data_IF_534516814075
#
_entry.id   IF_534516814075
#
_cell.length_a   1.000
_cell.length_b   1.000
_cell.length_c   1.000
_cell.angle_alpha   90.00
_cell.angle_beta   90.00
_cell.angle_gamma   90.00
#
_symmetry.space_group_name_H-M   'P 1'
#
loop_
_entity.id
_entity.type
_entity.pdbx_description
1 polymer ?
#
# COMPACT_ATOMS: atom_id res chain seq x y z
N UNK A 1 4.07 6.08 1.55
CA UNK A 1 2.93 5.89 2.84
C UNK A 1 1.63 7.21 2.27
N UNK A 2 0.67 6.42 2.47
CA UNK A 2 -0.73 6.94 1.94
C UNK A 2 -1.18 8.35 2.97
N UNK A 3 -0.78 8.15 4.26
CA UNK A 3 -0.75 9.06 5.32
C UNK A 3 0.40 9.82 5.94
N UNK A 4 1.13 9.83 4.86
CA UNK A 4 2.34 10.59 5.40
C UNK A 4 3.22 10.03 6.47
N UNK A 5 4.55 9.92 6.24
CA UNK A 5 5.08 9.41 6.96
C UNK A 5 5.49 10.24 8.67
N UNK A 6 4.95 9.84 9.65
CA UNK A 6 4.57 10.53 10.81
C UNK A 6 5.16 9.85 12.37
N UNK A 7 6.15 10.53 13.01
CA UNK A 7 6.60 9.54 14.08
C UNK A 7 5.60 9.67 15.19
N UNK A 8 5.17 8.48 15.78
CA UNK A 8 4.18 8.34 16.90
C UNK A 8 4.83 7.40 18.62
N UNK A 9 4.05 7.96 19.45
CA UNK A 9 4.68 7.53 21.01
C UNK A 9 3.44 6.13 21.12
N UNK A 10 2.33 5.93 20.53
CA UNK A 10 1.66 4.71 20.64
C UNK A 10 2.13 4.45 18.41
N UNK A 11 2.53 3.67 18.63
CA UNK A 11 2.28 2.60 17.10
C UNK A 11 0.90 2.15 17.22
N UNK A 12 0.18 2.26 15.72
CA UNK A 12 -0.85 1.71 15.42
C UNK A 12 -0.40 0.10 15.17
N UNK A 13 -1.94 -0.56 15.56
CA UNK A 13 -1.44 -2.01 14.76
C UNK A 13 -0.80 -1.58 13.37
N UNK A 14 0.39 -2.99 12.48
CA UNK A 14 0.75 -2.81 10.76
C UNK A 14 -0.82 -2.74 10.00
N UNK A 15 -0.82 -1.91 9.17
CA UNK A 15 -1.93 -1.55 8.60
C UNK A 15 -1.33 -1.98 6.94
N UNK A 16 -1.94 -3.02 6.27
CA UNK A 16 -1.82 -3.35 5.11
C UNK A 16 -2.44 -2.25 4.12
N UNK A 17 -1.49 -1.35 2.68
CA UNK A 17 -2.65 -1.00 1.75
C UNK A 17 -2.08 -1.55 0.88
N UNK A 18 -3.39 -0.96 -0.54
CA UNK A 18 -2.75 -1.56 -2.01
C UNK A 18 -2.96 0.29 -2.63
N UNK A 19 -1.91 0.08 -3.62
CA UNK A 19 -1.95 1.26 -4.57
C UNK A 19 -1.86 0.94 -6.16
N UNK A 20 -1.95 1.76 -7.25
CA UNK A 20 -1.38 1.62 -8.37
C UNK A 20 -0.44 2.63 -8.53
N UNK A 21 0.49 2.08 -9.38
CA UNK A 21 1.06 3.55 -9.99
C UNK A 21 1.33 3.02 -11.60
N UNK A 22 2.03 4.21 -12.74
CA UNK A 22 1.90 3.95 -13.59
C UNK A 22 3.33 4.03 -13.85
N UNK A 23 3.84 3.21 -14.94
CA UNK A 23 4.86 3.31 -15.83
C UNK A 23 5.14 4.44 -16.98
N UNK A 24 6.36 4.89 -17.39
CA UNK A 24 6.48 5.47 -18.85
C UNK A 24 5.72 5.48 -19.55
N UNK A 25 5.84 4.24 -19.98
CA UNK A 25 5.10 3.53 -21.07
C UNK A 25 3.39 3.84 -21.23
N UNK A 26 2.51 4.01 -19.97
CA UNK A 26 1.40 4.45 -19.57
C UNK A 26 0.77 3.24 -19.30
N UNK A 27 1.51 1.93 -19.06
CA UNK A 27 1.20 0.87 -18.28
C UNK A 27 0.93 0.57 -16.54
N UNK A 28 -0.06 -0.12 -16.14
CA UNK A 28 -0.98 0.41 -14.71
C UNK A 28 0.27 -0.27 -13.99
N UNK A 29 1.09 -0.32 -12.88
CA UNK A 29 1.44 -1.06 -12.09
C UNK A 29 0.48 -0.94 -10.82
N UNK A 30 0.44 -2.28 -10.48
CA UNK A 30 0.09 -2.61 -8.95
C UNK A 30 1.02 -2.92 -7.68
N UNK A 31 0.80 -2.70 -6.77
CA UNK A 31 1.54 -2.77 -5.36
C UNK A 31 0.49 -2.87 -4.27
N UNK A 32 1.38 -3.78 -3.47
CA UNK A 32 1.03 -3.63 -1.94
C UNK A 32 1.69 -3.07 -0.94
N UNK A 33 1.52 -2.66 0.25
CA UNK A 33 2.72 -2.29 1.76
C UNK A 33 1.82 -2.80 2.67
N UNK A 34 2.82 -3.12 3.59
CA UNK A 34 2.61 -2.97 4.83
C UNK A 34 3.10 -1.83 5.72
N UNK A 35 2.54 -1.22 6.06
CA UNK A 35 2.83 0.22 7.06
C UNK A 35 3.37 -0.63 8.62
N UNK A 36 4.57 -0.75 8.95
CA UNK A 36 5.01 -1.19 10.12
C UNK A 36 5.56 -0.18 11.52
N UNK A 37 5.45 0.00 12.81
CA UNK A 37 6.23 1.01 13.62
C UNK A 37 6.94 0.55 13.84
N UNK A 38 8.56 1.31 13.96
CA UNK A 38 9.44 0.54 15.00
C UNK A 38 10.10 1.62 15.65
N UNK A 39 10.59 1.09 16.95
CA UNK A 39 11.36 1.83 18.10
C UNK A 39 12.40 2.48 17.34
N UNK A 40 12.46 3.80 17.37
CA UNK A 40 14.09 4.36 17.34
C UNK A 40 14.71 4.37 18.31
N UNK A 41 15.95 3.82 18.18
CA UNK A 41 16.51 3.23 19.23
C UNK A 41 17.89 3.99 18.98
N UNK A 42 18.51 4.77 18.13
CA UNK A 42 19.95 5.25 17.56
C UNK A 42 19.66 7.02 18.33
N UNK A 43 20.33 7.63 19.34
CA UNK A 43 20.55 8.74 19.35
C UNK A 43 21.16 9.68 18.25
N UNK A 44 22.20 8.98 17.60
CA UNK A 44 22.59 10.30 16.42
C UNK A 44 21.38 10.11 15.49
N UNK A 45 20.81 9.35 15.03
CA UNK A 45 19.35 8.98 14.19
C UNK A 45 18.13 9.74 14.65
N UNK A 46 17.90 10.25 15.71
CA UNK A 46 17.20 11.41 16.54
C UNK A 46 17.51 12.37 15.98
N UNK A 47 18.91 12.63 15.95
CA UNK A 47 19.33 14.12 15.90
C UNK A 47 18.97 14.63 14.43
N UNK A 48 19.79 13.90 13.70
CA UNK A 48 19.72 13.74 11.83
C UNK A 48 17.57 14.03 11.44
N UNK A 49 17.26 13.13 12.15
CA UNK A 49 15.87 13.30 11.69
C UNK A 49 15.41 14.58 12.39
N UNK A 50 15.68 15.20 13.48
CA UNK A 50 15.27 16.53 13.81
C UNK A 50 15.43 17.53 12.76
N UNK A 51 17.00 17.49 12.20
CA UNK A 51 17.54 18.24 11.41
C UNK A 51 16.89 18.21 10.18
N UNK A 52 16.87 17.08 9.60
CA UNK A 52 15.94 17.10 8.16
C UNK A 52 14.41 17.61 8.61
N UNK A 53 13.50 17.27 9.75
CA UNK A 53 11.97 17.93 9.84
C UNK A 53 11.90 19.21 10.26
N UNK A 54 13.32 20.07 10.53
CA UNK A 54 13.90 21.23 10.80
C UNK A 54 14.02 22.25 9.57
N UNK A 55 14.36 20.87 8.39
CA UNK A 55 15.06 21.94 7.15
C UNK A 55 13.62 21.21 6.38
N UNK A 56 12.76 20.44 6.26
CA UNK A 56 11.63 20.19 5.76
C UNK A 56 10.62 21.37 6.27
N UNK A 57 10.44 21.80 7.14
CA UNK A 57 9.49 22.62 8.11
C UNK A 57 10.13 24.11 7.35
N UNK A 58 11.55 24.19 7.71
CA UNK A 58 11.72 25.82 7.19
C UNK A 58 11.69 26.02 5.61
N UNK A 59 12.34 24.37 4.92
CA UNK A 59 11.73 24.74 3.44
C UNK A 59 10.34 24.69 2.83
N UNK A 60 9.48 24.42 3.71
CA UNK A 60 7.94 23.85 3.54
C UNK A 60 7.05 25.49 3.93
N UNK A 61 7.88 26.24 4.50
CA UNK A 61 7.42 27.77 5.29
C UNK A 61 8.01 29.23 4.64
N UNK A 62 9.06 28.79 4.02
CA UNK A 62 10.42 29.74 3.37
C UNK A 62 10.26 29.79 1.87
N UNK A 63 9.56 28.61 1.16
CA UNK A 63 9.23 28.74 -0.42
C UNK A 63 7.67 28.90 -0.38
N UNK A 64 6.84 28.57 0.50
CA UNK A 64 5.31 28.86 0.43
C UNK A 64 4.96 29.25 1.23
N UNK A 65 5.08 30.82 0.88
CA UNK A 65 4.49 31.85 1.51
C UNK A 65 3.39 32.20 0.93
N UNK A 66 2.51 31.27 1.16
CA UNK A 66 1.00 31.66 1.20
C UNK A 66 0.14 31.32 2.91
N UNK A 67 -1.07 32.27 3.03
CA UNK A 67 -1.27 32.47 4.38
C UNK A 67 -2.27 31.74 5.27
N UNK A 68 -1.72 30.54 4.30
CA UNK A 68 -3.17 29.28 5.00
C UNK A 68 -2.67 28.22 5.79
N UNK A 69 -2.91 28.72 6.97
CA UNK A 69 -2.48 27.08 8.24
C UNK A 69 -1.75 27.38 9.02
N UNK A 70 -2.09 28.28 10.18
CA UNK A 70 -1.25 28.75 11.59
C UNK A 70 -1.13 27.22 12.68
N UNK A 71 -2.29 26.75 12.29
CA UNK A 71 -2.68 25.36 12.62
C UNK A 71 -1.70 24.01 12.58
N UNK A 72 -1.04 23.96 11.93
CA UNK A 72 -0.23 23.50 10.64
C UNK A 72 1.38 23.66 11.14
N UNK A 73 1.60 24.56 11.53
CA UNK A 73 2.32 24.97 12.04
C UNK A 73 3.08 24.71 13.50
N UNK A 74 2.22 24.84 14.48
CA UNK A 74 1.90 25.27 15.80
C UNK A 74 1.92 23.28 15.74
N UNK A 75 1.47 22.50 15.03
CA UNK A 75 1.64 20.89 15.14
C UNK A 75 2.82 20.70 14.66
N UNK A 76 3.37 21.14 13.85
CA UNK A 76 4.83 20.41 12.70
C UNK A 76 6.26 20.86 13.71
N UNK A 77 5.93 22.46 14.87
CA UNK A 77 6.70 22.59 16.20
C UNK A 77 6.45 21.88 17.03
N UNK A 78 4.93 20.98 17.85
CA UNK A 78 4.67 20.84 19.02
C UNK A 78 5.66 19.31 18.25
N UNK A 79 5.54 18.41 17.25
CA UNK A 79 6.13 17.55 16.53
C UNK A 79 7.69 17.81 16.61
N UNK A 80 8.66 18.56 16.59
CA UNK A 80 9.85 18.99 17.12
C UNK A 80 10.26 19.27 18.69
N UNK A 81 9.67 19.68 19.32
CA UNK A 81 9.42 19.85 20.63
C UNK A 81 9.56 18.39 21.55
N UNK A 82 8.73 17.58 20.88
CA UNK A 82 8.55 16.46 20.95
C UNK A 82 9.54 15.44 20.70
N UNK A 83 10.53 15.43 19.74
CA UNK A 83 11.83 14.78 19.48
C UNK A 83 12.30 15.61 20.33
N UNK A 84 12.32 16.57 20.57
CA UNK A 84 13.33 17.48 21.55
C UNK A 84 13.26 17.11 23.29
N UNK A 85 12.56 16.80 23.65
CA UNK A 85 11.93 15.91 25.27
C UNK A 85 12.56 14.46 25.14
N UNK A 86 13.10 13.72 25.18
CA UNK A 86 12.97 12.52 25.45
C UNK A 86 12.92 11.76 26.04
N UNK A 87 11.40 12.01 26.57
CA UNK A 87 10.70 11.06 27.59
C UNK A 87 10.16 9.83 27.35
N UNK A 88 9.80 9.69 26.37
CA UNK A 88 8.85 8.93 25.51
C UNK A 88 9.23 7.79 24.26
N UNK A 89 9.18 6.86 24.40
CA UNK A 89 9.57 5.77 23.09
C UNK A 89 8.96 6.66 21.87
N UNK A 90 9.71 6.70 21.01
CA UNK A 90 9.36 7.33 19.77
C UNK A 90 9.67 6.32 18.97
N UNK A 91 8.25 6.20 18.04
CA UNK A 91 8.39 5.19 16.89
C UNK A 91 8.26 5.35 15.21
N UNK A 92 8.72 5.34 14.33
CA UNK A 92 8.82 5.52 13.42
C UNK A 92 8.20 4.70 11.96
N UNK A 93 7.10 5.36 11.26
CA UNK A 93 6.90 3.97 10.50
C UNK A 93 8.00 3.75 9.63
N UNK A 94 7.85 2.57 8.95
CA UNK A 94 8.63 1.93 8.17
C UNK A 94 7.57 1.22 7.01
N UNK A 95 8.01 0.67 6.01
CA UNK A 95 6.74 0.14 4.98
C UNK A 95 7.75 -0.88 3.79
N UNK A 96 7.03 -2.24 3.91
CA UNK A 96 7.31 -2.49 3.11
C UNK A 96 6.94 -3.03 1.67
N UNK A 97 7.03 -2.86 0.91
CA UNK A 97 6.11 -2.54 -0.42
C UNK A 97 6.29 -4.12 -1.39
N UNK A 98 5.67 -4.14 -2.32
CA UNK A 98 5.57 -5.48 -3.76
C UNK A 98 4.88 -4.26 -4.43
N UNK A 99 5.87 -4.28 -5.49
CA UNK A 99 5.19 -4.38 -7.00
C UNK A 99 4.97 -5.29 -8.21
N UNK A 100 4.18 -5.12 -8.77
CA UNK A 100 4.15 -5.64 -9.75
C UNK A 100 2.80 -5.31 -11.31
N UNK A 101 3.47 -5.92 -12.35
CA UNK A 101 2.85 -5.63 -13.67
C UNK A 101 1.45 -6.08 -13.35
N UNK A 102 0.89 -6.93 -12.72
CA UNK A 102 0.00 -7.71 -12.37
C UNK A 102 -0.97 -7.46 -11.18
N UNK A 103 -2.40 -7.56 -11.31
CA UNK A 103 -3.17 -7.06 -9.87
C UNK A 103 -3.24 -8.79 -9.14
N UNK A 104 -2.00 -8.93 -8.81
CA UNK A 104 -2.02 -10.19 -7.61
C UNK A 104 -2.50 -9.70 -6.34
N UNK A 105 -3.60 -9.38 -6.44
CA UNK A 105 -4.33 -8.61 -4.86
C UNK A 105 -4.17 -9.68 -3.93
N UNK A 106 -4.59 -11.07 -3.81
CA UNK A 106 -4.76 -12.15 -3.20
C UNK A 106 -3.22 -12.75 -2.84
N UNK A 107 -2.05 -12.47 -3.56
CA UNK A 107 -0.91 -13.36 -3.36
C UNK A 107 -0.30 -12.14 -2.40
N UNK A 108 -0.77 -10.91 -2.94
CA UNK A 108 -0.29 -10.07 -1.95
C UNK A 108 -0.73 -10.05 -0.37
N UNK A 109 -1.96 -9.93 -0.45
CA UNK A 109 -2.50 -10.21 0.70
C UNK A 109 -1.85 -11.53 1.75
N UNK A 110 -1.67 -12.77 1.07
CA UNK A 110 -1.62 -13.96 1.49
C UNK A 110 0.29 -13.79 1.78
N UNK A 111 0.74 -13.35 1.40
CA UNK A 111 2.16 -12.52 1.40
C UNK A 111 2.54 -12.05 2.82
N UNK A 112 1.63 -11.00 3.05
CA UNK A 112 1.60 -10.06 3.90
C UNK A 112 1.16 -10.63 5.35
N UNK A 113 -0.25 -11.63 5.09
CA UNK A 113 -0.59 -12.10 6.41
C UNK A 113 0.45 -13.40 6.72
N UNK A 114 1.30 -13.70 6.17
CA UNK A 114 2.57 -14.76 6.59
C UNK A 114 3.83 -14.42 6.83
N UNK A 115 4.22 -13.26 6.49
CA UNK A 115 5.08 -11.96 6.76
C UNK A 115 4.89 -11.58 8.50
N UNK A 116 3.32 -10.94 8.65
CA UNK A 116 3.06 -10.43 9.87
C UNK A 116 2.97 -11.66 10.72
N UNK A 117 2.47 -13.27 10.67
CA UNK A 117 2.67 -14.23 11.49
C UNK A 117 3.82 -14.58 11.89
N UNK A 118 4.55 -14.40 11.10
CA UNK A 118 6.25 -14.66 11.05
C UNK A 118 7.14 -13.60 11.97
N UNK A 119 6.90 -12.64 11.99
CA UNK A 119 7.59 -11.75 12.86
C UNK A 119 6.98 -11.40 14.41
N UNK A 120 5.36 -11.36 14.51
CA UNK A 120 4.98 -11.66 15.67
C UNK A 120 4.97 -12.63 16.75
N UNK A 121 5.65 -13.94 16.31
CA UNK A 121 5.79 -15.14 16.74
C UNK A 121 7.51 -14.86 17.05
N UNK A 122 8.23 -14.21 16.43
CA UNK A 122 9.82 -14.70 16.42
C UNK A 122 9.73 -16.03 15.71
N UNK A 123 9.13 -16.35 14.94
CA UNK A 123 9.53 -17.92 14.74
C UNK A 123 9.85 -17.44 13.14
N UNK A 124 10.99 -17.75 12.71
CA UNK A 124 11.00 -18.19 11.00
C UNK A 124 10.74 -19.41 10.73
N UNK A 125 9.56 -19.53 10.30
CA UNK A 125 8.47 -20.75 10.46
C UNK A 125 9.31 -21.65 8.96
N UNK A 126 10.07 -22.65 8.93
CA UNK A 126 9.75 -24.18 8.47
C UNK A 126 9.05 -24.11 6.90
N UNK A 127 10.03 -23.65 6.04
CA UNK A 127 10.15 -24.79 4.99
C UNK A 127 10.19 -26.11 5.55
N UNK A 128 9.57 -27.31 4.76
CA UNK A 128 9.43 -28.36 4.87
C UNK A 128 11.16 -28.73 4.11
N UNK A 129 12.23 -28.86 4.65
CA UNK A 129 12.84 -29.65 4.31
C UNK A 129 14.40 -28.43 3.67
N UNK A 130 15.64 -28.82 4.96
CA UNK A 130 16.39 -28.50 5.65
C UNK A 130 16.02 -27.37 6.82
N UNK A 131 17.11 -27.62 8.04
CA UNK A 131 16.48 -27.08 9.38
C UNK A 131 17.51 -25.82 9.39
N UNK A 132 17.63 -25.13 7.80
CA UNK A 132 18.29 -24.02 7.93
C UNK A 132 17.43 -22.63 8.42
N UNK A 133 18.02 -21.54 9.29
CA UNK A 133 17.16 -20.21 10.00
C UNK A 133 17.46 -19.43 8.06
N UNK A 134 16.43 -19.21 7.31
CA UNK A 134 16.66 -18.38 6.29
C UNK A 134 15.85 -17.42 6.43
N UNK A 135 17.38 -16.17 6.10
CA UNK A 135 17.06 -14.75 6.43
C UNK A 135 15.56 -14.42 5.72
N UNK A 136 14.49 -13.68 6.37
CA UNK A 136 13.53 -12.59 5.16
C UNK A 136 13.87 -12.32 4.11
N UNK A 137 15.06 -11.60 3.86
CA UNK A 137 15.19 -11.33 2.47
C UNK A 137 15.86 -12.39 1.72
N UNK A 138 16.53 -13.44 1.70
CA UNK A 138 16.77 -14.36 1.03
C UNK A 138 15.34 -14.98 0.29
N UNK A 139 14.30 -15.14 1.27
CA UNK A 139 13.08 -15.62 0.69
C UNK A 139 12.73 -14.93 0.21
N UNK A 140 12.15 -13.76 0.45
CA UNK A 140 11.49 -12.58 -0.54
C UNK A 140 12.47 -13.02 -1.77
N UNK A 141 13.54 -12.57 -2.10
CA UNK A 141 14.87 -13.07 -2.98
C UNK A 141 13.98 -13.94 -3.84
N UNK A 142 14.10 -15.25 -3.03
CA UNK A 142 13.36 -15.79 -4.03
C UNK A 142 11.52 -15.88 -4.81
N UNK A 143 10.68 -15.74 -4.05
CA UNK A 143 9.78 -15.69 -4.64
C UNK A 143 9.61 -14.78 -5.15
N UNK A 144 10.24 -13.52 -5.23
CA UNK A 144 10.05 -12.68 -6.29
C UNK A 144 11.04 -12.50 -7.53
N UNK A 145 12.32 -13.26 -7.21
CA UNK A 145 13.13 -12.89 -8.11
C UNK A 145 13.73 -14.66 -9.21
N UNK A 146 13.16 -15.36 -9.05
CA UNK A 146 13.30 -16.74 -8.90
C UNK A 146 12.41 -17.54 -9.34
N UNK A 147 10.77 -16.80 -9.15
CA UNK A 147 10.06 -17.66 -9.39
C UNK A 147 9.34 -16.57 -10.51
N UNK A 148 9.41 -16.94 -11.91
CA UNK A 148 9.34 -16.57 -12.79
C UNK A 148 7.41 -16.42 -13.44
N UNK A 149 7.43 -15.14 -13.14
CA UNK A 149 5.65 -14.43 -13.94
C UNK A 149 5.33 -15.52 -14.55
N UNK A 150 4.05 -16.09 -14.44
CA UNK A 150 2.79 -16.88 -15.19
C UNK A 150 3.10 -16.09 -16.75
N UNK A 151 3.22 -17.41 -17.95
CA UNK A 151 2.83 -17.00 -19.07
C UNK A 151 1.05 -16.51 -19.16
N UNK A 152 0.69 -15.81 -20.13
CA UNK A 152 -0.49 -15.25 -20.42
C UNK A 152 -1.51 -16.77 -21.05
N UNK A 153 -2.82 -16.99 -19.71
CA UNK A 153 -3.48 -17.36 -19.60
C UNK A 153 -2.99 -18.98 -19.25
N UNK A 154 -1.86 -18.78 -18.33
CA UNK A 154 -1.37 -20.05 -17.76
C UNK A 154 -1.29 -19.05 -16.52
N UNK A 155 -1.70 -20.60 -14.92
CA UNK A 155 -1.25 -20.51 -13.73
C UNK A 155 0.25 -20.84 -13.19
N UNK A 156 0.82 -20.14 -11.89
CA UNK A 156 1.36 -21.07 -11.22
C UNK A 156 1.43 -20.44 -9.86
N UNK A 157 1.64 -22.27 -8.93
CA UNK A 157 0.93 -22.04 -7.75
C UNK A 157 2.27 -22.31 -7.14
N UNK A 158 2.82 -21.31 -5.76
CA UNK A 158 4.18 -21.66 -5.27
C UNK A 158 3.56 -21.76 -3.47
N UNK A 159 4.87 -22.38 -3.07
CA UNK A 159 4.21 -22.32 -1.26
C UNK A 159 5.09 -21.94 -0.90
N UNK A 160 4.15 -20.74 0.09
CA UNK A 160 4.33 -19.98 1.17
C UNK A 160 4.58 -20.28 2.18
N UNK A 161 5.46 -21.04 3.01
CA UNK A 161 5.46 -22.10 3.87
C UNK A 161 4.43 -23.11 4.10
N UNK A 162 3.10 -22.95 4.50
CA UNK A 162 1.71 -23.71 5.20
C UNK A 162 0.83 -23.84 3.79
N UNK A 163 0.96 -22.20 3.61
CA UNK A 163 -0.15 -21.37 2.50
C UNK A 163 0.31 -22.10 1.29
N UNK A 164 -0.51 -22.21 0.03
CA UNK A 164 -0.28 -21.92 -1.38
C UNK A 164 -0.42 -20.51 -2.28
N UNK A 165 -0.05 -20.11 -2.68
CA UNK A 165 -0.55 -18.91 -3.32
C UNK A 165 -0.31 -19.32 -4.60
N UNK A 166 -1.22 -18.79 -4.88
CA UNK A 166 -1.78 -19.02 -6.35
C UNK A 166 -1.40 -17.63 -7.89
N UNK A 167 -0.78 -17.54 -8.90
CA UNK A 167 -0.32 -16.46 -9.35
C UNK A 167 -1.28 -16.53 -10.86
N UNK A 168 -2.24 -16.01 -11.52
CA UNK A 168 -2.71 -16.09 -12.80
C UNK A 168 -2.78 -14.88 -13.43
N UNK A 169 -2.11 -15.21 -14.89
CA UNK A 169 -1.89 -13.91 -16.13
C UNK A 169 -2.98 -14.01 -16.83
N UNK A 170 -4.11 -13.19 -17.05
CA UNK A 170 -5.16 -13.55 -17.44
C UNK A 170 -4.59 -13.28 -19.06
N UNK A 171 -5.29 -13.75 -19.85
CA UNK A 171 -5.29 -13.63 -21.50
C UNK A 171 -5.73 -12.49 -21.72
N UNK A 172 -5.39 -11.73 -22.57
CA UNK A 172 -6.14 -10.23 -23.51
C UNK A 172 -7.41 -10.45 -23.46
N UNK A 173 -7.70 -11.61 -23.90
CA UNK A 173 -9.40 -11.80 -24.49
C UNK A 173 -10.07 -12.55 -23.38
N UNK A 174 -9.69 -12.64 -22.14
CA UNK A 174 -10.27 -13.17 -20.76
C UNK A 174 -10.88 -12.19 -20.42
N UNK A 175 -12.20 -12.19 -20.06
CA UNK A 175 -13.28 -11.63 -19.12
C UNK A 175 -12.46 -11.23 -17.81
N UNK A 176 -12.29 -10.34 -17.37
CA UNK A 176 -11.00 -9.52 -15.91
C UNK A 176 -12.13 -10.38 -14.99
N UNK A 177 -11.07 -11.47 -15.22
CA UNK A 177 -11.17 -12.22 -13.71
C UNK A 177 -9.93 -11.72 -13.05
N UNK A 178 -10.51 -10.69 -12.04
CA UNK A 178 -9.78 -10.25 -11.06
C UNK A 178 -9.52 -11.42 -10.34
N UNK A 179 -8.29 -11.78 -9.93
CA UNK A 179 -8.15 -12.74 -8.45
C UNK A 179 -8.90 -11.56 -6.83
N UNK A 180 -9.73 -10.36 -7.60
CA UNK A 180 -10.73 -10.35 -5.86
C UNK A 180 -11.73 -10.78 -5.64
N UNK A 181 -12.07 -11.06 -4.63
CA UNK A 181 -13.43 -11.71 -3.98
C UNK A 181 -14.31 -10.47 -4.35
N UNK A 182 -15.30 -10.33 -4.89
CA UNK A 182 -16.62 -9.64 -5.75
C UNK A 182 -17.54 -9.17 -4.45
N UNK A 183 -17.19 -10.39 -3.62
CA UNK A 183 -17.66 -10.05 -2.36
C UNK A 183 -17.19 -8.93 -1.91
N UNK A 184 -16.23 -8.39 -1.50
CA UNK A 184 -15.23 -7.26 -1.06
C UNK A 184 -16.64 -5.48 -1.58
N UNK A 185 -16.70 -5.65 -2.93
CA UNK A 185 -17.77 -4.76 -3.94
C UNK A 185 -18.99 -4.94 -2.89
N UNK A 186 -19.49 -6.06 -2.42
CA UNK A 186 -21.18 -5.88 -2.00
C UNK A 186 -21.60 -5.52 -0.52
N UNK A 187 -20.01 -6.25 -0.01
CA UNK A 187 -19.90 -5.95 1.38
C UNK A 187 -19.73 -4.29 1.69
N UNK A 188 -18.83 -3.40 0.57
CA UNK A 188 -18.59 -1.98 1.00
C UNK A 188 -19.34 -1.46 0.32
N UNK A 189 -20.22 -1.31 -0.59
CA UNK A 189 -20.82 -0.66 -1.20
C UNK A 189 -22.70 -1.37 -1.42
N UNK A 190 -23.75 -0.23 -1.34
CA UNK A 190 -24.75 -0.74 -1.75
C UNK A 190 -25.16 -0.82 -2.58
N UNK A 191 -25.85 -1.57 -3.43
CA UNK A 191 -26.75 -1.58 -4.87
C UNK A 191 -26.49 -0.35 -5.50
N UNK A 192 -27.19 0.31 -5.04
CA UNK A 192 -27.57 1.81 -6.00
C UNK A 192 -26.29 2.30 -6.05
N UNK A 193 -25.63 2.40 -4.99
CA UNK A 193 -24.06 2.94 -5.00
C UNK A 193 -23.23 2.47 -6.19
N UNK A 194 -23.50 1.08 -6.58
CA UNK A 194 -22.80 0.15 -7.47
C UNK A 194 -22.98 0.59 -8.81
N UNK A 195 -24.59 0.60 -9.27
CA UNK A 195 -25.10 1.05 -10.08
C UNK A 195 -24.65 2.59 -10.32
N UNK A 196 -25.06 3.74 -9.34
CA UNK A 196 -24.35 5.31 -9.87
C UNK A 196 -22.80 4.95 -10.42
N UNK A 197 -21.99 3.95 -9.37
CA UNK A 197 -21.11 4.41 -9.73
C UNK A 197 -20.44 3.65 -11.46
N UNK A 198 -21.10 2.88 -11.71
CA UNK A 198 -21.32 2.34 -13.34
C UNK A 198 -21.57 3.35 -13.93
N UNK A 199 -22.58 4.21 -13.80
CA UNK A 199 -23.53 5.36 -14.64
C UNK A 199 -22.29 6.21 -14.90
N UNK A 200 -22.22 6.57 -13.74
CA UNK A 200 -20.69 8.14 -13.63
C UNK A 200 -19.41 7.00 -14.63
N UNK A 201 -18.93 6.03 -14.24
CA UNK A 201 -18.08 5.83 -15.17
C UNK A 201 -18.20 5.49 -16.80
N UNK A 202 -19.59 5.20 -17.09
CA UNK A 202 -20.42 5.10 -18.29
C UNK A 202 -20.20 6.54 -19.03
N UNK A 203 -20.57 7.55 -18.09
CA UNK A 203 -20.65 9.05 -18.40
C UNK A 203 -19.05 9.58 -18.70
N UNK A 204 -17.95 8.84 -18.62
CA UNK A 204 -16.92 9.15 -18.15
C UNK A 204 -16.64 10.73 -17.29
N UNK A 205 -17.66 10.62 -16.15
CA UNK A 205 -17.85 11.60 -14.92
C UNK A 205 -17.12 11.39 -14.20
N UNK A 206 -16.41 12.24 -13.40
CA UNK A 206 -15.30 12.56 -12.20
C UNK A 206 -15.88 11.42 -10.89
N UNK A 207 -15.42 10.67 -10.01
CA UNK A 207 -15.57 9.76 -9.44
C UNK A 207 -14.42 9.94 -8.58
N UNK A 208 -15.33 10.41 -7.20
CA UNK A 208 -14.15 10.18 -5.97
C UNK A 208 -14.85 9.14 -5.20
N UNK A 209 -14.03 8.00 -5.22
CA UNK A 209 -14.61 7.00 -3.44
C UNK A 209 -13.89 7.73 -2.82
N UNK A 210 -14.45 7.46 -0.91
CA UNK A 210 -13.86 7.52 -0.22
C UNK A 210 -14.25 6.74 0.70
N UNK A 211 -12.85 5.69 1.02
CA UNK A 211 -12.76 4.47 1.91
C UNK A 211 -12.21 5.17 3.15
N UNK A 212 -12.42 4.61 4.59
CA UNK A 212 -11.93 4.68 5.45
C UNK A 212 -10.64 3.40 5.81
N UNK A 213 -11.12 2.27 5.23
CA UNK A 213 -9.73 1.31 5.11
C UNK A 213 -9.26 1.69 3.51
N UNK A 214 -7.92 1.76 3.70
CA UNK A 214 -7.16 2.14 2.61
C UNK A 214 -6.59 0.27 1.65
N UNK A 215 -6.85 -0.35 2.60
CA UNK A 215 -7.11 -1.87 2.08
C UNK A 215 -7.95 -2.04 0.67
N UNK A 216 -8.72 -2.16 0.99
CA UNK A 216 -10.15 -2.66 0.19
C UNK A 216 -10.00 -1.33 -0.97
N UNK A 217 -9.95 -0.25 -1.06
CA UNK A 217 -10.15 0.93 -1.96
C UNK A 217 -9.55 0.60 -3.14
N UNK A 218 -8.63 0.21 -3.32
CA UNK A 218 -7.90 0.00 -4.39
C UNK A 218 -8.33 -1.64 -4.93
N UNK A 219 -9.06 -2.41 -4.55
CA UNK A 219 -9.89 -3.86 -5.01
C UNK A 219 -10.73 -3.21 -5.53
N UNK A 220 -11.38 -2.25 -4.95
CA UNK A 220 -13.30 -1.53 -4.91
C UNK A 220 -13.30 -1.16 -6.14
N UNK A 221 -12.20 -0.21 -6.65
CA UNK A 221 -11.89 0.48 -7.61
C UNK A 221 -11.68 -0.34 -9.21
N UNK A 222 -10.33 -1.52 -8.81
CA UNK A 222 -10.27 -2.25 -9.70
C UNK A 222 -11.64 -3.25 -9.98
N UNK A 223 -12.47 -3.31 -9.17
CA UNK A 223 -13.98 -4.32 -9.82
C UNK A 223 -14.59 -3.26 -10.18
N UNK A 224 -15.25 -2.00 -9.99
CA UNK A 224 -15.96 -1.18 -10.59
C UNK A 224 -15.28 -1.09 -12.18
N UNK A 225 -14.56 -0.96 -12.20
CA UNK A 225 -13.76 -0.49 -13.45
C UNK A 225 -13.51 -2.12 -14.34
N UNK A 226 -13.65 -3.02 -13.88
CA UNK A 226 -14.37 -4.34 -14.18
C UNK A 226 -15.56 -4.68 -15.11
N UNK A 227 -16.23 -3.70 -14.21
CA UNK A 227 -17.67 -3.60 -14.75
C UNK A 227 -18.43 -3.06 -15.56
N UNK A 228 -17.27 -2.23 -16.09
CA UNK A 228 -17.78 -1.85 -17.22
C UNK A 228 -16.94 -2.31 -18.48
N UNK A 229 -16.32 -3.53 -18.35
CA UNK A 229 -16.22 -4.34 -19.56
C UNK A 229 -16.84 -4.81 -21.01
N UNK A 230 -16.79 -4.51 -21.85
CA UNK A 230 -15.33 -4.48 -22.67
C UNK A 230 -14.79 -3.24 -22.33
N UNK A 231 -15.35 -2.12 -21.67
CA UNK A 231 -14.50 -0.59 -22.16
C UNK A 231 -13.76 -0.61 -21.03
N UNK A 232 -12.89 0.36 -21.33
CA UNK A 232 -11.67 1.03 -20.95
C UNK A 232 -11.69 2.32 -19.85
N UNK A 233 -11.91 2.52 -18.79
CA UNK A 233 -10.96 3.95 -18.61
C UNK A 233 -10.27 4.40 -19.20
N UNK A 234 -10.32 5.58 -19.74
CA UNK A 234 -8.95 6.05 -20.29
C UNK A 234 -8.62 7.15 -19.86
N UNK A 235 -9.02 7.91 -18.67
CA UNK A 235 -9.03 8.92 -17.75
C UNK A 235 -8.09 8.75 -16.82
N UNK A 236 -7.43 10.04 -16.14
CA UNK A 236 -6.70 9.75 -15.18
C UNK A 236 -7.28 8.72 -13.83
N UNK A 237 -6.61 7.63 -13.63
CA UNK A 237 -7.12 6.71 -12.44
C UNK A 237 -6.44 6.73 -11.44
N UNK A 238 -6.40 7.15 -10.35
CA UNK A 238 -5.55 7.28 -8.98
C UNK A 238 -6.30 6.68 -7.30
N UNK A 239 -6.86 5.72 -7.24
CA UNK A 239 -7.45 4.91 -6.28
C UNK A 239 -7.14 5.39 -5.06
N UNK A 240 -5.71 5.41 -4.86
CA UNK A 240 -5.60 5.66 -3.55
C UNK A 240 -4.34 7.53 -3.69
N UNK A 241 -5.17 8.20 -3.15
CA UNK A 241 -4.55 9.85 -3.09
C UNK A 241 -3.16 9.80 -2.18
N UNK A 242 -2.44 9.84 -2.25
CA UNK A 242 -1.29 10.42 -1.39
C UNK A 242 -1.58 11.92 -1.15
N UNK A 243 -1.23 12.16 0.01
CA UNK A 243 -1.65 13.58 1.01
C UNK A 243 -1.03 14.87 0.29
N UNK A 244 0.50 14.35 -0.06
CA UNK A 244 1.23 15.09 -0.89
C UNK A 244 0.67 15.48 -2.14
N UNK A 245 -0.46 14.88 -2.95
CA UNK A 245 -1.04 15.16 -3.65
C UNK A 245 -2.15 15.78 -3.68
N UNK A 246 -3.01 16.31 -2.52
CA UNK A 246 -4.41 17.04 -2.29
C UNK A 246 -4.09 18.31 -2.57
N UNK A 247 -3.03 18.94 -3.27
CA UNK A 247 -2.78 20.38 -3.09
C UNK A 247 -3.60 20.94 -4.47
N UNK A 248 -4.68 20.58 -4.90
CA UNK A 248 -5.86 21.10 -5.42
C UNK A 248 -6.94 21.91 -4.65
#
# INVERSE_FOLDING_TARGET
MPRGARARTRPPPPAFFTFTGWNSDGSKLYGAGLEVFEKLEDLPVIGLLLLCISLYIFHKYFFFLNKKKRSDLKRDISTIFFFYNQTEDVYVPKALAFVSHYPYFFAFDTSFFFFFFMDYNNRCLWHVIPKKLIRLEDLLMHYFYDIPAPQPGKKIAYDLGRMRVLLACPNEFDIPIMELPSEILYTQLSKDRICMAVKLLLLESRVMIVCADLHNLTPICELLTSLIFPLRWRHLYIPQLCRAMVCI
#
